data_IF_878234010880
#
_entry.id   IF_878234010880
#
_cell.length_a   1.000
_cell.length_b   1.000
_cell.length_c   1.000
_cell.angle_alpha   90.00
_cell.angle_beta   90.00
_cell.angle_gamma   90.00
#
_symmetry.space_group_name_H-M   'P 1'
#
loop_
_entity.id
_entity.type
_entity.pdbx_description
1 polymer ?
#
# COMPACT_ATOMS: atom_id res chain seq x y z
N UNK A 1 14.29 -22.60 5.22
CA UNK A 1 12.71 -22.59 5.15
C UNK A 1 12.56 -21.95 5.91
N UNK A 2 10.48 -21.88 5.50
CA UNK A 2 9.78 -21.18 6.25
C UNK A 2 9.59 -21.98 7.28
N UNK A 3 10.41 -22.56 7.96
CA UNK A 3 10.45 -23.90 8.79
C UNK A 3 9.83 -24.30 9.89
N UNK A 4 8.74 -23.19 10.64
CA UNK A 4 7.75 -23.52 11.46
C UNK A 4 6.66 -22.57 11.06
N UNK A 5 5.83 -23.01 10.22
CA UNK A 5 4.32 -22.09 9.74
C UNK A 5 3.52 -21.84 11.72
N UNK A 6 3.79 -22.28 12.33
CA UNK A 6 3.08 -22.19 13.82
C UNK A 6 4.32 -21.08 14.13
N UNK A 7 5.31 -21.23 14.21
CA UNK A 7 6.51 -19.88 14.96
C UNK A 7 5.75 -18.65 13.85
N UNK A 8 5.84 -18.59 12.78
CA UNK A 8 5.34 -17.61 11.86
C UNK A 8 3.70 -17.15 12.49
N UNK A 9 3.06 -17.88 12.85
CA UNK A 9 1.70 -17.45 13.05
C UNK A 9 1.78 -16.80 14.71
N UNK A 10 2.49 -17.55 15.52
CA UNK A 10 2.69 -16.92 16.79
C UNK A 10 3.50 -15.02 16.30
N UNK A 11 4.45 -14.83 15.56
CA UNK A 11 5.23 -13.79 15.11
C UNK A 11 3.75 -12.93 14.97
N UNK A 12 3.11 -13.29 13.82
CA UNK A 12 2.11 -12.25 13.72
C UNK A 12 0.91 -11.86 14.55
N UNK A 13 0.64 -13.27 15.76
CA UNK A 13 -0.23 -12.65 16.62
C UNK A 13 0.23 -11.61 17.27
N UNK A 14 1.96 -11.56 18.07
CA UNK A 14 2.45 -10.84 18.68
C UNK A 14 2.89 -9.70 18.16
N UNK A 15 2.39 -9.50 16.95
CA UNK A 15 3.21 -8.21 15.97
C UNK A 15 1.72 -7.69 15.37
N UNK A 16 0.25 -8.19 16.15
CA UNK A 16 -0.99 -8.14 16.17
C UNK A 16 -1.49 -7.53 14.35
N UNK A 17 -0.63 -9.11 13.68
CA UNK A 17 -1.04 -8.66 12.48
C UNK A 17 -2.94 -9.55 12.37
N UNK A 18 -3.52 -8.55 11.59
CA UNK A 18 -4.86 -8.67 11.38
C UNK A 18 -5.13 -9.43 9.88
N UNK A 19 -4.08 -9.35 8.24
CA UNK A 19 -4.13 -9.92 7.70
C UNK A 19 -2.63 -9.62 7.05
N UNK A 20 -2.10 -10.81 6.36
CA UNK A 20 -0.91 -10.90 5.74
C UNK A 20 -1.16 -11.53 4.04
N UNK A 21 -0.90 -10.67 3.20
CA UNK A 21 -0.53 -11.76 1.92
C UNK A 21 0.40 -11.44 0.85
N UNK A 22 1.30 -12.37 0.83
CA UNK A 22 2.31 -12.58 -0.36
C UNK A 22 1.93 -13.06 -1.07
N UNK A 23 1.96 -12.53 -2.77
CA UNK A 23 1.85 -13.40 -4.14
C UNK A 23 1.35 -12.50 -5.14
N UNK A 24 1.32 -12.98 -6.68
CA UNK A 24 0.27 -12.33 -7.78
C UNK A 24 -0.77 -11.42 -7.38
N UNK A 25 -1.08 -9.91 -7.46
CA UNK A 25 -2.13 -9.38 -7.35
C UNK A 25 -3.09 -9.09 -8.49
N UNK A 26 -4.15 -9.61 -8.55
CA UNK A 26 -5.22 -9.64 -9.43
C UNK A 26 -6.06 -8.62 -8.79
N UNK A 27 -7.55 -7.96 -9.46
CA UNK A 27 -8.34 -7.20 -9.25
C UNK A 27 -9.34 -7.93 -8.24
N UNK A 28 -9.72 -9.38 -8.79
CA UNK A 28 -10.46 -10.44 -7.87
C UNK A 28 -9.81 -10.81 -6.09
N UNK A 29 -8.36 -10.75 -6.60
CA UNK A 29 -7.47 -11.23 -5.04
C UNK A 29 -7.79 -9.85 -4.10
N UNK A 30 -7.58 -8.26 -4.90
CA UNK A 30 -8.14 -7.43 -4.03
C UNK A 30 -9.41 -7.10 -3.25
N UNK A 31 -10.12 -7.32 -4.37
CA UNK A 31 -11.83 -7.59 -3.80
C UNK A 31 -12.00 -8.52 -3.07
N UNK A 32 -11.30 -9.43 -2.88
CA UNK A 32 -11.70 -10.87 -2.03
C UNK A 32 -10.95 -10.68 -0.34
N UNK A 33 -9.20 -10.06 -0.55
CA UNK A 33 -8.75 -9.47 0.53
C UNK A 33 -9.65 -8.29 1.55
N UNK A 34 -9.98 -7.64 0.32
CA UNK A 34 -11.10 -6.64 0.63
C UNK A 34 -12.26 -6.52 1.55
N UNK A 35 -12.87 -7.71 1.08
CA UNK A 35 -14.20 -8.02 1.93
C UNK A 35 -13.66 -8.58 3.40
N UNK A 36 -12.89 -9.85 3.04
CA UNK A 36 -12.15 -10.10 4.30
C UNK A 36 -11.60 -9.37 5.73
N UNK A 37 -11.21 -8.32 5.04
CA UNK A 37 -10.41 -6.68 5.80
C UNK A 37 -11.24 -6.55 6.30
N UNK A 38 -12.50 -6.04 5.95
CA UNK A 38 -13.66 -5.12 6.80
C UNK A 38 -14.38 -6.33 7.51
N UNK A 39 -15.03 -7.35 7.37
CA UNK A 39 -15.51 -8.36 8.07
C UNK A 39 -14.36 -8.63 9.38
N UNK A 40 -13.03 -8.56 9.23
CA UNK A 40 -12.48 -9.09 10.16
C UNK A 40 -12.39 -7.74 11.47
N UNK A 41 -12.86 -6.50 10.65
CA UNK A 41 -12.30 -5.23 11.85
C UNK A 41 -13.82 -5.03 12.55
N UNK A 42 -15.01 -5.68 11.73
CA UNK A 42 -16.14 -5.33 11.85
C UNK A 42 -16.19 -6.50 12.95
N UNK A 43 -15.95 -7.66 13.15
CA UNK A 43 -15.83 -8.61 14.60
C UNK A 43 -15.16 -8.05 15.47
N UNK A 44 -14.13 -6.98 15.29
CA UNK A 44 -13.56 -6.46 16.41
C UNK A 44 -13.88 -5.36 16.94
N UNK A 45 -15.51 -4.61 16.49
CA UNK A 45 -16.42 -4.22 16.90
C UNK A 45 -15.42 -2.45 16.28
N UNK A 46 -14.87 -2.55 14.95
CA UNK A 46 -13.53 -1.38 15.38
C UNK A 46 -15.00 -0.13 14.31
N UNK A 47 -14.98 1.05 14.72
CA UNK A 47 -15.61 2.12 13.92
C UNK A 47 -15.50 2.19 12.63
N UNK A 48 -16.67 2.54 12.28
CA UNK A 48 -17.01 2.66 10.37
C UNK A 48 -16.08 3.65 9.88
N UNK A 49 -15.78 4.76 10.35
CA UNK A 49 -14.52 5.63 9.96
C UNK A 49 -12.80 4.88 9.35
N UNK A 50 -12.91 4.36 10.81
CA UNK A 50 -11.40 3.36 10.95
C UNK A 50 -11.48 2.28 9.81
N UNK A 51 -12.37 1.87 9.79
CA UNK A 51 -12.67 0.65 8.65
C UNK A 51 -12.66 1.44 7.39
N UNK A 52 -13.12 2.82 6.98
CA UNK A 52 -13.43 2.95 5.41
C UNK A 52 -12.03 3.88 5.16
N UNK A 53 -11.11 4.22 5.99
CA UNK A 53 -9.80 4.80 6.34
C UNK A 53 -9.00 3.17 6.07
N UNK A 54 -8.76 2.40 6.67
CA UNK A 54 -7.67 1.01 6.52
C UNK A 54 -8.08 0.41 4.86
N UNK A 55 -9.66 0.49 4.83
CA UNK A 55 -9.82 0.01 3.00
C UNK A 55 -9.00 1.04 2.09
N UNK A 56 -9.75 2.41 2.27
CA UNK A 56 -9.39 3.48 1.37
C UNK A 56 -7.76 2.85 1.13
N UNK A 57 -7.41 2.74 2.30
CA UNK A 57 -5.41 2.69 1.83
C UNK A 57 -5.00 1.55 1.14
N UNK A 58 -5.75 0.64 2.05
CA UNK A 58 -5.81 -0.68 1.30
C UNK A 58 -5.23 -0.78 0.06
N UNK A 59 -6.49 -0.35 -0.83
CA UNK A 59 -6.91 -0.21 -2.67
C UNK A 59 -5.78 0.72 -3.09
N UNK A 60 -5.61 2.00 -2.20
CA UNK A 60 -4.00 2.69 -3.07
C UNK A 60 -3.57 1.82 -2.98
N UNK A 61 -2.96 1.23 -1.96
CA UNK A 61 -1.29 0.11 -1.82
C UNK A 61 -1.66 -0.52 -2.82
N UNK A 62 -2.56 -1.61 -3.05
CA UNK A 62 -3.11 -2.66 -3.80
C UNK A 62 -2.87 -2.04 -5.31
N UNK A 63 -3.44 -0.78 -5.64
CA UNK A 63 -3.18 -0.55 -7.28
C UNK A 63 -1.66 -0.15 -7.09
N UNK A 64 -1.03 0.41 -6.47
CA UNK A 64 0.48 0.93 -6.66
C UNK A 64 1.20 -0.29 -6.45
N UNK A 65 1.08 -1.43 -6.05
CA UNK A 65 1.86 -2.62 -5.88
C UNK A 65 1.46 -2.97 -7.59
N UNK A 66 0.04 -3.14 -8.23
CA UNK A 66 -0.33 -3.62 -9.22
C UNK A 66 0.60 -2.60 -10.37
N UNK A 67 0.41 -1.64 -10.43
CA UNK A 67 1.47 -0.78 -11.23
C UNK A 67 2.47 -0.71 -11.49
N UNK A 68 3.25 -0.49 -10.30
CA UNK A 68 4.74 -0.49 -10.22
C UNK A 68 5.74 -1.85 -9.87
N UNK A 69 5.00 -2.62 -9.37
CA UNK A 69 5.77 -4.01 -9.40
C UNK A 69 6.50 -4.11 -10.56
N UNK A 70 7.75 -4.42 -10.43
CA UNK A 70 8.85 -5.05 -11.21
C UNK A 70 8.85 -6.71 -11.73
N UNK A 71 8.96 -7.01 -10.49
CA UNK A 71 8.14 -8.74 -10.33
C UNK A 71 6.82 -9.18 -11.01
N UNK A 72 6.78 -9.59 -11.89
CA UNK A 72 5.41 -9.84 -12.84
C UNK A 72 5.67 -11.15 -13.15
N UNK A 73 4.55 -11.94 -12.78
CA UNK A 73 3.67 -13.32 -13.65
C UNK A 73 2.89 -12.89 -14.52
N UNK A 74 3.13 -13.24 -16.36
CA UNK A 74 2.64 -13.21 -17.08
C UNK A 74 1.12 -14.22 -17.19
N UNK A 75 -0.28 -13.64 -17.98
CA UNK A 75 -0.93 -14.54 -17.85
C UNK A 75 -1.18 -15.11 -18.93
N UNK A 76 -1.25 -16.51 -19.58
CA UNK A 76 -0.97 -16.69 -21.25
C UNK A 76 -2.74 -16.67 -21.40
N UNK A 77 -3.32 -15.39 -22.41
CA UNK A 77 -4.20 -15.42 -22.93
C UNK A 77 -4.87 -14.31 -22.29
N UNK A 78 -4.69 -13.12 -23.11
CA UNK A 78 -5.74 -12.27 -22.70
C UNK A 78 -5.91 -11.45 -21.19
N UNK A 79 -5.40 -11.75 -19.99
CA UNK A 79 -4.93 -11.02 -19.13
C UNK A 79 -3.82 -10.79 -18.74
N UNK A 80 -3.70 -9.30 -18.92
CA UNK A 80 -2.50 -8.38 -18.30
C UNK A 80 -1.49 -9.00 -17.11
N UNK A 81 0.28 -8.64 -17.28
CA UNK A 81 0.52 -9.55 -16.23
C UNK A 81 0.80 -8.65 -15.06
N UNK A 82 0.66 -9.83 -13.69
CA UNK A 82 0.29 -9.24 -12.28
C UNK A 82 0.98 -8.72 -12.00
N UNK A 83 1.29 -8.36 -11.08
CA UNK A 83 2.53 -7.71 -10.04
C UNK A 83 2.27 -8.88 -8.56
N UNK A 84 4.14 -9.23 -8.48
CA UNK A 84 4.02 -9.79 -6.93
C UNK A 84 4.09 -8.70 -6.23
N UNK A 85 3.48 -8.95 -4.79
CA UNK A 85 4.39 -8.17 -3.30
C UNK A 85 3.85 -9.10 -2.64
N UNK A 86 3.84 -7.89 -1.41
CA UNK A 86 3.04 -8.61 -0.02
C UNK A 86 2.74 -7.58 0.58
N UNK A 87 1.34 -7.86 0.90
CA UNK A 87 0.64 -6.80 1.91
C UNK A 87 0.83 -7.22 3.27
N UNK A 88 0.31 -5.81 4.61
CA UNK A 88 0.42 -6.08 5.66
C UNK A 88 -1.11 -4.97 6.16
N UNK A 89 -2.15 -5.76 6.88
CA UNK A 89 -2.93 -4.61 7.65
C UNK A 89 -1.98 -5.29 9.41
N UNK A 90 -1.68 -4.34 10.46
CA UNK A 90 -1.67 -4.54 11.70
C UNK A 90 -2.21 -3.51 12.34
N UNK A 91 -2.07 -4.01 13.85
CA UNK A 91 -2.29 -3.03 14.86
C UNK A 91 -1.40 -2.31 15.43
N UNK A 92 -0.46 -1.46 15.94
CA UNK A 92 0.79 -0.93 16.45
C UNK A 92 0.54 0.37 16.84
N UNK A 93 0.53 0.64 18.23
CA UNK A 93 0.85 1.95 19.42
C UNK A 93 -0.69 2.54 18.82
N UNK A 94 -1.61 1.42 19.40
CA UNK A 94 -3.04 1.93 19.38
C UNK A 94 -3.52 2.67 18.13
N UNK A 95 -3.54 2.41 16.62
CA UNK A 95 -3.11 2.14 15.31
C UNK A 95 -3.33 1.62 14.55
N UNK A 96 -4.19 1.62 13.60
CA UNK A 96 -4.01 0.80 12.38
C UNK A 96 -2.77 0.94 11.30
N UNK A 97 -2.19 -0.08 11.36
CA UNK A 97 -1.47 0.56 9.75
C UNK A 97 -1.17 -0.48 8.50
N UNK A 98 -1.29 -0.01 7.46
CA UNK A 98 -1.09 -0.87 6.12
C UNK A 98 0.19 -0.71 5.95
N UNK A 99 0.76 -1.86 5.41
CA UNK A 99 2.06 -1.86 5.06
C UNK A 99 2.39 -2.95 3.70
N UNK A 100 2.31 -2.10 2.40
CA UNK A 100 3.00 -2.72 1.02
C UNK A 100 4.35 -3.16 0.76
N UNK A 101 4.81 -3.81 0.38
CA UNK A 101 5.98 -3.67 -0.49
C UNK A 101 5.73 -4.71 -1.90
N UNK A 102 7.05 -4.64 -2.85
CA UNK A 102 7.23 -4.89 -3.89
C UNK A 102 8.47 -4.83 -4.67
N UNK A 103 9.00 -5.06 -6.02
CA UNK A 103 9.93 -5.03 -6.22
C UNK A 103 9.81 -4.06 -7.47
N UNK A 104 10.78 -2.93 -7.36
CA UNK A 104 10.44 -1.84 -8.48
C UNK A 104 12.07 -1.12 -8.89
N UNK A 105 11.67 -0.30 -9.81
CA UNK A 105 12.61 0.14 -10.81
C UNK A 105 13.17 1.33 -10.51
N UNK A 106 14.53 1.35 -9.86
CA UNK A 106 15.17 2.58 -9.41
C UNK A 106 14.54 3.76 -9.62
N UNK A 107 14.60 3.97 -10.85
CA UNK A 107 13.80 5.13 -11.15
C UNK A 107 12.60 5.62 -11.19
N UNK A 108 11.53 4.81 -10.49
CA UNK A 108 10.15 4.23 -10.08
C UNK A 108 10.16 4.79 -8.51
N UNK A 109 11.42 4.06 -7.92
CA UNK A 109 11.52 4.47 -6.61
C UNK A 109 11.59 5.71 -6.55
N UNK A 110 12.67 6.53 -6.81
CA UNK A 110 12.89 8.21 -6.84
C UNK A 110 11.92 9.01 -6.96
N UNK A 111 10.98 8.57 -7.60
CA UNK A 111 9.55 9.20 -8.25
C UNK A 111 8.56 9.44 -7.07
N UNK A 112 8.74 7.97 -6.93
CA UNK A 112 7.66 7.89 -5.41
C UNK A 112 8.37 8.32 -4.12
N UNK A 113 9.73 8.68 -3.77
CA UNK A 113 10.17 9.21 -2.75
C UNK A 113 9.98 10.51 -3.12
N UNK A 114 10.43 11.37 -4.22
CA UNK A 114 10.02 12.81 -4.00
C UNK A 114 8.44 13.02 -4.08
N UNK A 115 7.88 12.29 -4.56
CA UNK A 115 5.91 12.63 -4.14
C UNK A 115 6.15 12.50 -2.94
N UNK A 116 6.31 11.12 -2.03
CA UNK A 116 6.15 11.27 -0.66
C UNK A 116 6.86 12.56 0.52
N UNK A 117 8.00 13.08 0.51
CA UNK A 117 8.92 14.07 0.75
C UNK A 117 8.42 15.37 0.44
N UNK A 118 7.59 15.58 -0.52
CA UNK A 118 6.61 16.67 -0.64
C UNK A 118 5.64 16.67 0.08
N UNK A 119 5.10 15.06 0.71
CA UNK A 119 4.09 15.14 1.45
C UNK A 119 4.27 15.53 3.01
N UNK A 120 5.29 14.92 3.24
CA UNK A 120 6.13 14.92 4.40
C UNK A 120 5.79 16.19 5.43
N UNK A 121 6.26 17.24 4.46
CA UNK A 121 6.46 18.86 4.90
C UNK A 121 5.27 19.49 4.90
N UNK A 122 4.13 18.97 4.35
CA UNK A 122 2.67 19.43 4.77
C UNK A 122 1.92 19.07 5.91
N UNK A 123 1.10 20.12 6.33
CA UNK A 123 -0.04 20.05 7.23
C UNK A 123 -1.33 19.60 6.82
N UNK A 124 -1.89 19.20 7.27
CA UNK A 124 -3.45 18.14 7.22
C UNK A 124 -4.17 19.32 5.60
N UNK A 125 -4.23 20.87 6.19
CA UNK A 125 -5.10 21.86 5.10
C UNK A 125 -4.32 22.10 3.79
N UNK A 126 -3.09 22.03 4.53
CA UNK A 126 -2.20 22.08 2.31
C UNK A 126 -2.29 20.54 1.87
N UNK A 127 -2.60 19.64 2.46
CA UNK A 127 -2.52 18.08 1.85
C UNK A 127 -3.97 18.28 1.37
N UNK A 128 -5.15 18.75 1.72
CA UNK A 128 -6.52 19.09 1.12
C UNK A 128 -6.36 20.06 -0.03
N UNK A 129 -5.64 21.03 0.31
CA UNK A 129 -5.39 22.02 -0.58
C UNK A 129 -4.85 21.81 -1.33
N UNK A 130 -3.59 20.49 -1.67
CA UNK A 130 -2.97 20.40 -2.96
C UNK A 130 -3.75 19.00 -3.44
N UNK A 131 -4.62 18.45 -2.91
CA UNK A 131 -5.36 17.39 -3.68
C UNK A 131 -6.71 17.86 -4.51
N UNK A 132 -7.19 19.12 -4.10
CA UNK A 132 -7.69 20.23 -4.50
C UNK A 132 -7.64 20.58 -5.86
N UNK A 133 -5.99 20.80 -5.68
CA UNK A 133 -5.05 21.60 -6.77
C UNK A 133 -5.20 20.31 -7.99
N UNK A 134 -4.37 19.39 -8.02
CA UNK A 134 -4.03 18.23 -8.36
C UNK A 134 -5.41 17.36 -9.07
N UNK A 135 -6.87 17.46 -8.56
CA UNK A 135 -7.63 16.93 -8.96
C UNK A 135 -8.23 17.66 -10.07
N UNK A 136 -7.48 19.04 -10.33
CA UNK A 136 -8.08 19.76 -11.47
C UNK A 136 -7.12 19.79 -12.71
N UNK A 137 -6.20 19.27 -12.32
CA UNK A 137 -5.18 19.03 -13.28
C UNK A 137 -4.99 17.85 -14.23
N UNK A 138 -4.73 17.68 -15.71
CA UNK A 138 -4.32 16.73 -16.10
C UNK A 138 -3.53 15.72 -15.24
N UNK A 139 -4.08 14.02 -15.77
CA UNK A 139 -3.35 13.13 -15.46
C UNK A 139 -1.22 13.01 -15.75
N UNK A 140 -1.00 13.22 -15.00
CA UNK A 140 0.89 12.84 -15.76
C UNK A 140 0.89 12.20 -17.02
N UNK A 141 1.90 12.21 -17.36
CA UNK A 141 1.56 11.55 -19.15
C UNK A 141 2.18 10.06 -18.81
N UNK A 142 3.27 10.04 -17.99
CA UNK A 142 3.27 8.22 -17.16
C UNK A 142 2.89 7.70 -15.63
N UNK A 143 1.78 8.30 -15.56
CA UNK A 143 0.97 7.58 -14.20
C UNK A 143 -0.51 7.73 -15.08
N UNK A 144 -0.63 6.35 -14.52
CA UNK A 144 -2.06 5.79 -14.93
C UNK A 144 -3.35 5.55 -13.83
N UNK A 145 -2.81 6.94 -13.02
CA UNK A 145 -3.79 7.43 -11.89
C UNK A 145 -3.66 9.37 -11.65
N UNK A 146 -4.20 9.64 -11.57
CA UNK A 146 -3.59 11.34 -11.33
C UNK A 146 -2.64 12.08 -10.55
N UNK A 147 -1.83 10.83 -10.08
CA UNK A 147 -0.90 11.40 -8.83
C UNK A 147 -1.25 11.08 -7.79
N UNK A 148 -2.65 11.13 -7.39
CA UNK A 148 -3.56 11.60 -6.32
C UNK A 148 -3.71 9.64 -5.49
N UNK A 149 -2.77 9.08 -5.10
CA UNK A 149 -3.06 7.82 -4.29
C UNK A 149 -1.48 7.76 -2.99
N UNK A 150 -0.71 9.03 -3.01
CA UNK A 150 0.03 9.01 -1.68
C UNK A 150 -0.93 10.00 -1.22
N UNK A 151 -1.34 11.16 -1.63
CA UNK A 151 -2.11 12.64 -1.31
C UNK A 151 -3.36 11.79 -0.67
N UNK A 152 -4.27 11.06 -1.20
CA UNK A 152 -5.45 10.40 -0.97
C UNK A 152 -5.02 9.82 0.45
N UNK A 153 -3.84 8.86 0.12
CA UNK A 153 -3.29 8.14 1.71
C UNK A 153 -2.49 9.13 2.83
N UNK A 154 -2.29 9.99 2.61
CA UNK A 154 -1.46 11.35 3.41
C UNK A 154 -2.59 12.13 4.27
N UNK A 155 -4.11 12.40 3.52
CA UNK A 155 -5.15 12.61 4.11
C UNK A 155 -5.94 12.09 4.76
N UNK A 156 -5.73 10.95 5.05
CA UNK A 156 -6.42 9.90 5.67
C UNK A 156 -4.93 9.35 6.85
N UNK A 157 -3.84 9.08 6.39
CA UNK A 157 -3.37 9.11 7.86
C UNK A 157 -2.63 9.98 8.96
N UNK A 158 -2.73 9.33 9.76
CA UNK A 158 -2.53 9.85 11.47
C UNK A 158 -0.73 9.99 11.58
N UNK A 159 0.22 9.57 10.66
CA UNK A 159 1.38 10.57 10.50
C UNK A 159 1.77 10.10 8.85
N UNK A 160 3.18 11.23 8.99
CA UNK A 160 3.86 10.62 7.63
C UNK A 160 3.89 9.70 6.65
N UNK A 161 3.59 9.32 5.44
CA UNK A 161 3.87 8.14 5.53
C UNK A 161 5.16 7.77 5.05
N UNK A 162 5.66 6.28 5.55
CA UNK A 162 7.16 6.00 5.45
C UNK A 162 7.07 5.02 4.56
N UNK A 163 8.44 5.53 3.96
CA UNK A 163 8.92 4.84 2.47
C UNK A 163 10.50 4.29 3.75
N UNK A 164 10.59 2.76 3.35
CA UNK A 164 12.01 2.12 3.05
C UNK A 164 12.27 1.41 1.69
N UNK A 165 13.40 1.05 1.50
CA UNK A 165 13.85 -0.13 0.56
C UNK A 165 14.55 -0.60 0.67
N UNK A 166 15.55 -1.78 -0.02
CA UNK A 166 16.57 -2.16 0.14
C UNK A 166 16.68 -2.28 -1.30
N UNK A 167 17.85 -2.26 -1.61
CA UNK A 167 18.36 -2.49 -3.04
C UNK A 167 18.69 -4.04 -3.42
N UNK A 168 18.57 -4.46 -4.49
CA UNK A 168 18.27 -5.61 -5.08
C UNK A 168 19.14 -5.97 -6.14
N UNK A 169 19.15 -5.20 -6.67
CA UNK A 169 20.49 -5.00 -8.02
C UNK A 169 20.79 -3.76 -8.14
N UNK A 170 21.46 -2.74 -9.31
CA UNK A 170 21.89 -2.27 -10.14
C UNK A 170 20.31 -1.40 -10.47
N UNK A 171 19.58 -2.04 -10.68
CA UNK A 171 18.13 -1.62 -11.63
C UNK A 171 16.79 -1.90 -10.63
N UNK A 172 16.93 -2.79 -9.51
CA UNK A 172 15.90 -2.67 -8.96
C UNK A 172 16.14 -3.13 -7.93
N UNK A 173 15.14 -2.24 -6.85
CA UNK A 173 15.24 -1.77 -5.04
C UNK A 173 13.49 -2.60 -5.07
N UNK A 174 14.13 -3.28 -3.23
CA UNK A 174 12.32 -3.75 -2.91
C UNK A 174 12.12 -2.30 -2.26
N UNK A 175 10.63 -1.63 -2.74
CA UNK A 175 10.20 -1.07 -1.87
C UNK A 175 9.00 -1.51 -0.67
N UNK A 176 9.18 -0.28 0.16
CA UNK A 176 7.99 -0.70 1.67
C UNK A 176 7.69 0.28 1.90
N UNK A 177 6.16 0.76 1.82
CA UNK A 177 5.19 2.10 2.14
C UNK A 177 4.52 1.80 3.11
N UNK A 178 4.35 2.49 4.32
CA UNK A 178 3.45 2.09 5.73
C UNK A 178 2.83 3.15 5.28
N UNK A 179 1.95 2.82 5.96
CA UNK A 179 0.68 4.18 6.53
C UNK A 179 -0.33 3.50 7.99
N UNK A 180 0.23 4.70 8.53
CA UNK A 180 -0.70 4.60 9.86
C UNK A 180 -2.07 5.35 9.78
N UNK A 181 -3.01 4.91 10.60
CA UNK A 181 -4.30 5.22 10.52
C UNK A 181 -5.09 6.02 11.49
#
# INVERSE_FOLDING_TARGET
MLTDLYELYRQMLREKIVLCFSGPVSQHVVEGIGATLKLKMEIEDQDINTIQKVFSIFVEQMQNLMNYSAERISQDKDGGDLGIGIFVVGFKDERFYVRCGNKINNDKLNMIREQVDELRDLNADEIKALYRRRRKEPPPQDSKGAGLGFIEMAKKASQPIEIDYTTVDETISFLSVTVYI
#
